data_IF_590821571724
#
_entry.id   IF_590821571724
#
_cell.length_a   1.000
_cell.length_b   1.000
_cell.length_c   1.000
_cell.angle_alpha   90.00
_cell.angle_beta   90.00
_cell.angle_gamma   90.00
#
_symmetry.space_group_name_H-M   'P 1'
#
loop_
_entity.id
_entity.type
_entity.pdbx_description
1 polymer ?
#
# COMPACT_ATOMS: atom_id res chain seq x y z
N UNK A 1 -23.67 11.86 -2.39
CA UNK A 1 -22.48 12.01 -3.00
C UNK A 1 -22.39 11.96 -4.76
N UNK A 2 -21.83 12.82 -5.16
CA UNK A 2 -21.60 12.28 -6.68
C UNK A 2 -20.45 11.37 -6.33
N UNK A 3 -20.79 10.12 -7.38
CA UNK A 3 -19.78 9.36 -8.02
C UNK A 3 -18.52 10.25 -8.41
N UNK A 4 -17.62 9.98 -7.99
CA UNK A 4 -16.43 10.74 -8.28
C UNK A 4 -15.59 9.62 -9.09
N UNK A 5 -15.99 9.76 -10.30
CA UNK A 5 -15.38 8.52 -12.19
C UNK A 5 -14.12 8.77 -11.60
N UNK A 6 -13.68 7.65 -10.94
CA UNK A 6 -12.02 6.95 -10.76
C UNK A 6 -12.19 5.83 -12.11
N UNK A 7 -10.84 5.92 -12.66
CA UNK A 7 -10.52 5.14 -13.87
C UNK A 7 -9.54 3.80 -13.13
N UNK A 8 -9.86 2.36 -12.49
CA UNK A 8 -9.12 1.82 -11.80
C UNK A 8 -7.82 0.95 -12.56
N UNK A 9 -7.90 0.87 -14.05
CA UNK A 9 -7.55 0.81 -14.31
C UNK A 9 -6.37 1.90 -15.12
N UNK A 10 -6.43 2.95 -14.94
CA UNK A 10 -5.38 3.98 -14.92
C UNK A 10 -4.58 4.18 -13.60
N UNK A 11 -5.68 3.83 -12.53
CA UNK A 11 -4.52 4.17 -11.57
C UNK A 11 -3.71 2.88 -11.43
N UNK A 12 -4.29 1.36 -11.76
CA UNK A 12 -2.91 0.37 -12.14
C UNK A 12 -2.24 0.02 -13.03
N UNK A 13 -2.55 0.53 -13.78
CA UNK A 13 -1.06 1.58 -14.60
C UNK A 13 -0.35 2.17 -13.79
N UNK A 14 -0.45 3.40 -13.72
CA UNK A 14 0.38 3.99 -12.72
C UNK A 14 0.83 3.45 -11.46
N UNK A 15 0.44 2.49 -10.65
CA UNK A 15 0.62 1.64 -9.65
C UNK A 15 1.37 0.43 -10.35
N UNK A 16 1.49 -0.05 -11.51
CA UNK A 16 2.88 -0.91 -12.09
C UNK A 16 3.80 -0.30 -12.06
N UNK A 17 3.54 1.27 -13.19
CA UNK A 17 4.73 1.93 -13.30
C UNK A 17 5.73 2.46 -12.16
N UNK A 18 4.87 2.89 -10.66
CA UNK A 18 5.22 3.13 -9.69
C UNK A 18 6.35 1.75 -9.14
N UNK A 19 5.86 1.07 -9.28
CA UNK A 19 6.62 -0.44 -8.70
C UNK A 19 7.59 -0.70 -10.08
N UNK A 20 7.80 -0.35 -11.37
CA UNK A 20 8.64 -1.10 -11.95
C UNK A 20 10.05 0.41 -11.64
N UNK A 21 9.08 1.53 -10.92
CA UNK A 21 10.49 2.73 -11.42
C UNK A 21 11.14 3.44 -9.93
N UNK A 22 10.02 2.80 -9.26
CA UNK A 22 10.75 2.82 -7.33
C UNK A 22 11.19 1.91 -6.68
N UNK A 23 10.74 0.45 -7.12
CA UNK A 23 11.18 -0.69 -6.25
C UNK A 23 12.59 -0.87 -5.41
N UNK A 24 13.29 -0.04 -5.78
CA UNK A 24 15.41 -0.01 -5.76
C UNK A 24 14.76 1.16 -4.50
N UNK A 25 14.13 1.86 -4.34
CA UNK A 25 13.76 3.27 -3.30
C UNK A 25 12.89 2.42 -2.48
N UNK A 26 11.78 1.53 -2.24
CA UNK A 26 11.30 1.00 -1.71
C UNK A 26 11.97 -0.43 -0.84
N UNK A 27 12.34 -0.93 -1.48
CA UNK A 27 13.77 -2.06 -1.11
C UNK A 27 14.55 -1.39 0.46
N UNK A 28 14.63 -0.25 0.29
CA UNK A 28 15.21 0.46 1.21
C UNK A 28 14.56 0.64 2.38
N UNK A 29 13.34 0.88 2.63
CA UNK A 29 12.59 1.36 3.62
C UNK A 29 11.46 0.33 3.71
N UNK A 30 11.18 -0.50 2.82
CA UNK A 30 9.82 -1.64 3.06
C UNK A 30 10.19 -2.92 3.34
N UNK A 31 9.83 -4.12 4.38
CA UNK A 31 10.19 -5.00 4.72
C UNK A 31 10.46 -6.22 2.88
N UNK A 32 11.01 -6.95 2.44
CA UNK A 32 11.84 -7.78 1.93
C UNK A 32 10.39 -8.65 1.11
N UNK A 33 9.83 -9.44 2.11
CA UNK A 33 8.49 -9.86 2.24
C UNK A 33 7.14 -9.22 1.53
N UNK A 34 6.96 -8.14 2.19
CA UNK A 34 5.62 -7.04 1.70
C UNK A 34 6.28 -5.96 0.48
N UNK A 35 7.56 -6.63 0.10
CA UNK A 35 8.12 -5.60 -1.44
C UNK A 35 7.74 -6.54 -2.60
N UNK A 36 7.82 -7.78 -2.16
CA UNK A 36 7.52 -8.94 -2.83
C UNK A 36 6.21 -9.18 -2.91
N UNK A 37 6.12 -9.29 -2.09
CA UNK A 37 4.28 -9.00 -2.31
C UNK A 37 3.40 -7.93 -3.63
N UNK A 38 3.90 -6.62 -3.09
CA UNK A 38 3.26 -5.12 -3.41
C UNK A 38 3.77 -5.80 -5.34
N UNK A 39 5.10 -6.36 -5.70
CA UNK A 39 5.57 -7.01 -6.96
C UNK A 39 4.50 -7.68 -7.61
N UNK A 40 4.42 -8.67 -6.57
CA UNK A 40 3.32 -9.92 -7.57
C UNK A 40 1.58 -9.40 -7.55
N UNK A 41 1.60 -8.53 -6.70
CA UNK A 41 -0.21 -7.73 -7.06
C UNK A 41 0.48 -6.65 -8.38
N UNK A 42 1.82 -6.42 -8.53
CA UNK A 42 1.66 -5.47 -9.56
C UNK A 42 1.82 -6.32 -11.46
N UNK A 43 2.23 -7.54 -10.80
CA UNK A 43 2.33 -8.20 -12.10
C UNK A 43 1.46 -8.96 -12.57
N UNK A 44 0.15 -9.05 -11.83
CA UNK A 44 -0.98 -9.95 -11.96
C UNK A 44 -1.72 -8.81 -13.19
N UNK A 45 -1.98 -9.69 -13.73
CA UNK A 45 -3.32 -8.42 -15.04
C UNK A 45 -4.70 -8.10 -14.06
N UNK A 46 -5.30 -7.22 -14.72
CA UNK A 46 -6.37 -6.19 -14.42
C UNK A 46 -7.01 -6.84 -13.12
N UNK A 47 -7.77 -8.03 -13.33
CA UNK A 47 -8.63 -8.74 -13.30
C UNK A 47 -8.28 -9.58 -11.63
N UNK A 48 -6.85 -9.63 -11.30
CA UNK A 48 -7.00 -10.65 -10.75
C UNK A 48 -5.37 -9.81 -9.72
N UNK A 49 -5.19 -8.15 -10.54
CA UNK A 49 -4.25 -7.53 -9.45
C UNK A 49 -5.07 -6.69 -8.36
N UNK A 50 -4.66 -7.26 -7.22
CA UNK A 50 -5.30 -6.94 -5.88
C UNK A 50 -3.83 -6.61 -4.78
N UNK A 51 -4.06 -5.71 -3.96
CA UNK A 51 -3.06 -5.51 -3.29
C UNK A 51 -3.80 -5.44 -1.96
N UNK A 52 -3.38 -6.74 -1.16
CA UNK A 52 -4.11 -7.23 0.19
C UNK A 52 -4.02 -6.32 1.54
N UNK A 53 -5.01 -5.97 2.15
CA UNK A 53 -4.97 -5.39 3.33
C UNK A 53 -3.87 -5.52 4.34
N UNK A 54 -3.16 -6.40 4.47
CA UNK A 54 -2.40 -6.81 5.50
C UNK A 54 -0.86 -6.10 4.74
N UNK A 55 -0.68 -6.74 3.61
CA UNK A 55 0.33 -5.63 2.33
C UNK A 55 0.35 -4.37 2.67
N UNK A 56 -0.88 -3.82 2.33
CA UNK A 56 -0.99 -2.36 2.64
C UNK A 56 -1.07 -1.61 3.74
N UNK A 57 -1.45 -2.42 5.01
CA UNK A 57 -1.07 -2.00 6.76
C UNK A 57 0.33 -2.05 6.88
N UNK A 58 1.16 -3.13 6.22
CA UNK A 58 2.27 -3.02 6.57
C UNK A 58 3.71 -2.12 5.49
N UNK A 59 2.98 -1.83 4.77
CA UNK A 59 3.40 -0.27 3.42
C UNK A 59 3.75 0.96 4.11
N UNK A 60 1.92 0.85 4.55
CA UNK A 60 1.77 2.35 5.25
C UNK A 60 2.90 2.39 6.56
N UNK A 61 2.99 1.19 7.53
CA UNK A 61 3.89 1.23 8.99
C UNK A 61 5.29 1.09 8.45
N UNK A 62 5.86 0.64 7.43
CA UNK A 62 7.09 1.07 6.60
C UNK A 62 7.50 2.49 6.94
N UNK A 63 6.49 2.68 5.69
CA UNK A 63 7.16 4.35 4.83
C UNK A 63 6.82 5.32 6.53
N UNK A 64 6.03 5.06 7.16
CA UNK A 64 5.35 5.73 8.30
C UNK A 64 7.17 5.81 9.23
N UNK A 65 7.50 4.44 9.55
CA UNK A 65 8.81 4.72 10.08
C UNK A 65 9.74 4.70 9.72
N UNK A 66 9.78 4.54 8.33
CA UNK A 66 11.23 5.06 7.49
C UNK A 66 10.94 6.67 7.24
N UNK A 67 9.69 7.52 7.30
CA UNK A 67 9.82 8.90 7.61
C UNK A 67 10.07 9.48 9.69
N UNK A 68 10.21 8.42 10.31
CA UNK A 68 10.24 8.95 11.83
C UNK A 68 12.16 8.82 11.68
N UNK A 69 12.32 7.82 10.92
CA UNK A 69 14.10 7.47 11.16
C UNK A 69 14.76 8.21 9.74
N UNK A 70 14.05 9.08 8.96
CA UNK A 70 14.66 9.86 7.80
C UNK A 70 15.82 8.74 6.90
N UNK A 71 15.06 6.90 6.61
CA UNK A 71 16.08 7.03 6.35
C UNK A 71 16.52 6.76 4.58
N UNK A 72 15.10 8.08 3.83
CA UNK A 72 15.38 8.52 2.88
C UNK A 72 14.95 9.94 3.11
N UNK A 73 15.04 10.53 1.72
CA UNK A 73 14.54 12.20 1.86
C UNK A 73 13.25 12.30 1.90
N UNK A 74 12.12 13.20 2.90
CA UNK A 74 11.27 12.73 3.50
C UNK A 74 10.18 13.66 2.10
N UNK A 75 10.65 14.35 1.24
CA UNK A 75 9.37 14.35 -0.02
C UNK A 75 9.52 13.50 -0.98
N UNK A 76 11.15 13.24 -1.50
CA UNK A 76 10.99 12.04 -1.93
C UNK A 76 10.16 11.09 -1.44
N UNK A 77 10.20 10.38 -0.08
CA UNK A 77 9.35 9.29 0.49
C UNK A 77 8.24 9.50 0.37
N UNK A 78 7.69 10.76 0.52
CA UNK A 78 6.17 10.80 0.36
C UNK A 78 5.98 11.22 -1.14
N UNK A 79 6.69 11.64 -1.65
CA UNK A 79 6.26 11.60 -3.45
C UNK A 79 5.43 10.29 -4.05
N UNK A 80 7.05 9.14 -2.98
CA UNK A 80 6.79 8.02 -3.74
C UNK A 80 5.49 7.10 -3.05
N UNK A 81 4.85 7.78 -2.45
CA UNK A 81 3.76 6.69 -2.20
C UNK A 81 2.51 6.98 -3.16
N UNK A 82 2.58 7.52 -3.69
CA UNK A 82 1.28 7.63 -4.54
C UNK A 82 0.88 6.91 -5.47
N UNK A 83 2.03 5.92 -6.51
CA UNK A 83 1.54 4.59 -6.86
C UNK A 83 0.77 4.14 -6.15
N UNK A 84 1.74 3.77 -4.83
CA UNK A 84 1.29 2.72 -4.15
C UNK A 84 -0.46 2.88 -3.26
N UNK A 85 -0.72 3.77 -3.40
CA UNK A 85 -1.63 4.79 -3.16
C UNK A 85 -2.91 3.89 -4.02
N UNK A 86 -2.46 4.70 -5.40
CA UNK A 86 -3.60 3.78 -6.64
C UNK A 86 -4.10 2.79 -6.73
N UNK A 87 -2.59 1.99 -6.26
CA UNK A 87 -2.66 0.47 -6.49
C UNK A 87 -3.84 0.13 -5.15
N UNK A 88 -3.63 0.50 -3.64
CA UNK A 88 -4.48 0.36 -3.32
C UNK A 88 -6.59 0.80 -3.53
N UNK A 89 -6.64 1.79 -3.91
CA UNK A 89 -7.57 2.25 -4.24
C UNK A 89 -8.39 1.37 -5.40
N UNK A 90 -7.37 1.22 -6.36
CA UNK A 90 -7.95 0.50 -7.77
C UNK A 90 -8.25 -0.90 -7.37
N UNK A 91 -7.63 -1.79 -6.17
CA UNK A 91 -8.00 -2.30 -5.42
C UNK A 91 -9.52 -2.57 -5.04
N UNK A 92 -9.58 -1.39 -3.63
CA UNK A 92 -10.75 -1.35 -3.35
C UNK A 92 -11.94 -1.28 -4.25
N UNK A 93 -11.87 -0.50 -5.46
CA UNK A 93 -13.24 -0.14 -6.14
C UNK A 93 -13.12 -1.55 -6.80
N UNK A 94 -12.32 -2.43 -7.01
CA UNK A 94 -12.99 -3.55 -7.66
C UNK A 94 -13.70 -4.43 -6.51
N UNK A 95 -12.95 -4.05 -5.50
CA UNK A 95 -13.37 -5.07 -4.56
C UNK A 95 -15.32 -4.90 -3.97
N UNK A 96 -15.46 -3.73 -3.78
CA UNK A 96 -16.37 -2.72 -3.81
C UNK A 96 -17.53 -2.85 -4.89
N UNK A 97 -17.14 -3.36 -6.23
CA UNK A 97 -18.21 -3.01 -7.52
C UNK A 97 -19.46 -3.07 -7.68
N UNK A 98 -19.78 -4.81 -7.33
CA UNK A 98 -20.70 -5.20 -6.19
C UNK A 98 -21.56 -5.25 -5.57
N UNK A 99 -21.29 -4.61 -4.20
CA UNK A 99 -21.35 -4.81 -2.73
C UNK A 99 -22.19 -3.54 -2.23
N UNK A 100 -22.95 -3.47 -1.44
CA UNK A 100 -24.14 -2.42 -0.97
C UNK A 100 -23.74 -1.87 0.12
N UNK A 101 -23.27 -0.54 0.46
CA UNK A 101 -23.03 0.19 1.34
C UNK A 101 -22.73 -0.86 3.20
N UNK A 102 -24.00 -1.56 3.55
CA UNK A 102 -23.44 -2.28 4.62
C UNK A 102 -21.62 -3.21 4.25
N UNK A 103 -21.80 -3.90 3.08
CA UNK A 103 -21.00 -4.52 3.19
C UNK A 103 -19.68 -3.92 2.75
N UNK A 104 -19.68 -2.72 2.31
CA UNK A 104 -18.28 -2.26 2.15
C UNK A 104 -18.18 -1.54 3.38
N UNK A 105 -18.92 -0.98 4.26
CA UNK A 105 -18.91 0.04 5.57
C UNK A 105 -18.10 -1.63 6.56
N UNK A 106 -18.39 -2.72 6.52
CA UNK A 106 -17.56 -4.37 7.29
C UNK A 106 -16.61 -4.21 6.39
N UNK A 107 -15.88 -4.07 5.16
CA UNK A 107 -14.67 -4.24 4.61
C UNK A 107 -13.77 -3.15 5.25
N UNK A 108 -14.02 -1.57 5.23
CA UNK A 108 -13.09 -0.82 5.70
C UNK A 108 -13.14 -0.81 7.33
N UNK A 109 -14.26 -1.66 8.26
CA UNK A 109 -14.00 -2.18 9.55
C UNK A 109 -12.71 -3.56 9.58
N UNK A 110 -12.94 -4.42 8.73
CA UNK A 110 -12.01 -5.08 8.51
C UNK A 110 -10.74 -4.36 8.54
N UNK A 111 -10.60 -3.70 7.67
CA UNK A 111 -9.05 -3.07 7.29
C UNK A 111 -8.87 -1.97 8.60
N UNK A 112 -9.52 -1.47 8.87
CA UNK A 112 -9.61 -0.87 10.64
C UNK A 112 -8.78 -2.22 11.75
N UNK A 113 -9.71 -2.91 11.37
CA UNK A 113 -9.32 -4.04 12.71
C UNK A 113 -7.90 -5.02 12.65
N UNK A 114 -7.30 -4.76 11.15
CA UNK A 114 -5.83 -5.00 10.57
C UNK A 114 -4.50 -3.87 10.64
N UNK A 115 -4.71 -2.65 10.81
CA UNK A 115 -4.16 -1.51 11.13
C UNK A 115 -3.89 -1.77 13.03
N UNK A 116 -4.88 -1.93 13.75
CA UNK A 116 -4.82 -2.27 14.99
C UNK A 116 -4.09 -3.78 15.32
N UNK A 117 -4.44 -4.91 14.56
CA UNK A 117 -3.90 -5.86 14.63
C UNK A 117 -2.24 -6.02 14.62
N UNK A 118 -2.06 -5.29 13.63
CA UNK A 118 -0.52 -5.12 13.23
C UNK A 118 -0.06 -3.97 14.07
N UNK A 119 -0.11 -3.32 14.95
CA UNK A 119 0.36 -2.27 15.76
C UNK A 119 1.89 -2.91 16.34
N UNK A 120 1.81 -3.85 16.24
CA UNK A 120 3.11 -4.66 16.91
C UNK A 120 4.04 -4.34 16.25
N UNK A 121 3.85 -4.55 14.89
CA UNK A 121 4.49 -4.27 13.75
C UNK A 121 5.43 -3.32 13.54
N UNK A 122 3.97 -1.98 13.80
CA UNK A 122 4.44 -0.92 13.65
C UNK A 122 5.76 -0.29 14.91
N UNK A 123 5.38 -1.14 16.13
CA UNK A 123 6.28 -0.77 17.36
C UNK A 123 7.43 -1.43 16.81
N UNK A 124 7.99 -2.81 16.60
CA UNK A 124 8.94 -2.96 15.67
C UNK A 124 9.97 -2.17 14.79
N UNK A 125 9.26 -1.63 14.01
CA UNK A 125 9.70 -0.78 12.59
C UNK A 125 10.00 0.80 13.48
N UNK A 126 9.16 0.77 14.16
CA UNK A 126 9.39 2.57 14.59
C UNK A 126 11.16 2.50 15.94
N UNK A 127 10.87 1.48 16.62
CA UNK A 127 11.69 1.57 17.47
C UNK A 127 13.36 0.95 16.63
N UNK A 128 13.10 -0.07 15.85
CA UNK A 128 14.87 -0.15 15.35
C UNK A 128 14.54 0.49 14.26
N UNK A 129 15.64 1.24 13.71
CA UNK A 129 16.34 1.91 12.45
C UNK A 129 16.39 0.61 11.67
N UNK A 130 16.12 0.76 10.49
CA UNK A 130 16.54 0.09 9.45
C UNK A 130 17.76 0.07 9.39
N UNK A 131 18.80 -1.27 9.51
CA UNK A 131 19.85 -0.90 9.54
C UNK A 131 20.70 -0.40 8.53
N UNK A 132 21.50 0.45 8.40
CA UNK A 132 22.39 1.22 7.73
C UNK A 132 23.20 0.13 7.19
N UNK A 133 22.34 -0.56 5.68
CA UNK A 133 23.62 -1.24 4.56
C UNK A 133 24.14 -0.34 3.86
#
# INVERSE_FOLDING_TARGET
>A
MEPIHVDPGRMLRHFRTGVANLRDLWARVIASEVLSALETAAASDDASSHLDDEVWVHIVYDIAAAYHHRTLDRDQLIRSILPLYLGRVASFVREVEDLDAPAVEALLERLCLRFESAKPYLVQRWQSPLARR
#
